data_IF_178568875663
#
_entry.id   IF_178568875663
#
_cell.length_a   1.000
_cell.length_b   1.000
_cell.length_c   1.000
_cell.angle_alpha   90.00
_cell.angle_beta   90.00
_cell.angle_gamma   90.00
#
_symmetry.space_group_name_H-M   'P 1'
#
loop_
_entity.id
_entity.type
_entity.pdbx_description
1 polymer ?
#
# COMPACT_ATOMS: atom_id res chain seq x y z
N UNK A 1 -9.22 57.12 -58.67
CA UNK A 1 -10.89 57.33 -58.42
C UNK A 1 -11.72 56.87 -57.19
N UNK A 2 -12.30 57.59 -56.39
CA UNK A 2 -12.29 57.52 -55.30
C UNK A 2 -12.61 57.05 -54.12
N UNK A 3 -12.67 56.97 -52.35
CA UNK A 3 -13.26 57.79 -51.18
C UNK A 3 -14.20 57.01 -50.90
N UNK A 4 -15.07 56.89 -49.41
CA UNK A 4 -14.10 57.44 -48.46
C UNK A 4 -15.52 57.25 -47.50
N UNK A 5 -15.39 57.40 -46.11
CA UNK A 5 -16.12 57.97 -44.82
C UNK A 5 -16.89 56.31 -44.36
N UNK A 6 -16.76 56.19 -43.09
CA UNK A 6 -16.37 56.80 -41.97
C UNK A 6 -17.96 56.93 -40.92
N UNK A 7 -18.56 56.38 -40.20
CA UNK A 7 -18.58 56.60 -38.55
C UNK A 7 -19.73 56.63 -38.27
N UNK A 8 -20.22 55.97 -37.10
CA UNK A 8 -20.94 56.68 -35.56
C UNK A 8 -22.67 56.51 -35.65
N UNK A 9 -22.90 56.31 -34.55
CA UNK A 9 -24.11 56.87 -34.13
C UNK A 9 -25.26 55.56 -33.07
N UNK A 10 -24.61 55.34 -32.27
CA UNK A 10 -25.93 54.92 -31.07
C UNK A 10 -27.00 55.47 -30.98
N UNK A 11 -28.39 54.81 -30.51
CA UNK A 11 -29.33 55.11 -29.80
C UNK A 11 -30.34 54.25 -29.98
N UNK A 12 -31.05 53.16 -29.32
CA UNK A 12 -32.79 52.93 -29.14
C UNK A 12 -33.46 53.88 -29.01
N UNK A 13 -34.77 53.93 -29.46
CA UNK A 13 -35.97 53.77 -28.70
C UNK A 13 -36.84 52.72 -29.11
N UNK A 14 -37.53 52.07 -28.20
CA UNK A 14 -39.12 52.05 -27.36
C UNK A 14 -40.14 51.48 -28.69
N UNK A 15 -40.45 50.16 -28.02
CA UNK A 15 -42.08 49.73 -27.08
C UNK A 15 -43.20 49.98 -28.51
N UNK A 16 -43.28 49.20 -28.92
CA UNK A 16 -45.38 49.31 -29.16
C UNK A 16 -45.95 48.17 -29.17
N UNK A 17 -46.90 48.12 -28.14
CA UNK A 17 -47.41 46.81 -27.84
C UNK A 17 -48.69 46.08 -28.32
N UNK A 18 -48.57 44.87 -29.10
CA UNK A 18 -49.99 44.64 -28.83
C UNK A 18 -50.40 43.17 -28.89
N UNK A 19 -50.64 42.49 -27.65
CA UNK A 19 -51.53 41.37 -27.59
C UNK A 19 -51.13 39.76 -27.62
N UNK A 20 -51.38 39.03 -26.73
CA UNK A 20 -51.70 37.92 -26.63
C UNK A 20 -51.65 36.35 -26.79
N UNK A 21 -50.70 35.99 -26.32
CA UNK A 21 -51.14 34.78 -25.90
C UNK A 21 -50.05 34.33 -24.75
N UNK A 22 -50.83 34.36 -24.17
CA UNK A 22 -50.05 34.20 -22.84
C UNK A 22 -50.35 32.50 -22.03
N UNK A 23 -49.34 31.29 -22.80
CA UNK A 23 -49.44 30.16 -21.95
C UNK A 23 -48.51 30.49 -20.79
N UNK A 24 -49.06 30.15 -19.23
CA UNK A 24 -48.30 30.73 -18.12
C UNK A 24 -47.75 29.41 -18.14
N UNK A 25 -46.02 29.81 -18.39
CA UNK A 25 -44.56 28.36 -18.17
C UNK A 25 -44.28 28.53 -16.74
N UNK A 26 -45.19 28.99 -15.56
CA UNK A 26 -44.81 28.48 -14.49
C UNK A 26 -46.02 28.66 -13.57
N UNK A 27 -46.99 27.39 -13.60
CA UNK A 27 -47.47 27.02 -12.68
C UNK A 27 -47.72 26.13 -11.59
N UNK A 28 -46.94 26.69 -10.32
CA UNK A 28 -47.08 25.18 -9.34
C UNK A 28 -46.60 24.16 -9.31
N UNK A 29 -45.49 24.02 -9.19
CA UNK A 29 -45.10 22.92 -8.13
C UNK A 29 -44.19 23.95 -6.96
N UNK A 30 -45.14 24.28 -5.97
CA UNK A 30 -44.43 24.88 -4.49
C UNK A 30 -42.91 23.72 -4.48
N UNK A 31 -41.92 24.39 -4.45
CA UNK A 31 -40.64 23.97 -4.03
C UNK A 31 -40.29 24.02 -2.56
N UNK A 32 -41.23 23.19 -2.01
CA UNK A 32 -41.03 23.17 -0.31
C UNK A 32 -39.57 23.16 -0.22
N UNK A 33 -38.61 23.98 -0.24
CA UNK A 33 -37.21 23.81 0.50
C UNK A 33 -37.13 22.80 1.17
N UNK A 34 -36.29 21.91 1.03
CA UNK A 34 -36.52 21.08 1.99
C UNK A 34 -36.04 21.39 3.44
N UNK A 35 -37.20 20.70 4.26
CA UNK A 35 -36.51 21.34 5.60
C UNK A 35 -35.31 21.00 6.48
N UNK A 36 -34.63 21.55 7.04
CA UNK A 36 -33.59 21.30 7.72
C UNK A 36 -33.31 20.01 7.92
N UNK A 37 -34.76 19.43 8.64
CA UNK A 37 -34.85 17.53 8.81
C UNK A 37 -34.44 16.45 7.74
N UNK A 38 -35.37 16.62 6.41
CA UNK A 38 -35.09 16.38 5.72
C UNK A 38 -33.80 16.39 5.08
N UNK A 39 -32.95 17.66 5.04
CA UNK A 39 -31.53 17.37 4.74
C UNK A 39 -31.12 17.17 5.51
N UNK A 40 -30.90 16.77 6.81
CA UNK A 40 -30.29 16.22 7.91
C UNK A 40 -30.05 14.72 7.58
N UNK A 41 -31.80 14.08 7.43
CA UNK A 41 -32.35 12.65 6.79
C UNK A 41 -31.47 12.29 5.48
N UNK A 42 -31.32 12.95 4.83
CA UNK A 42 -30.75 12.31 3.50
C UNK A 42 -29.23 12.78 3.74
N UNK A 43 -28.61 14.20 4.30
CA UNK A 43 -26.85 13.49 4.42
C UNK A 43 -26.33 12.57 4.95
N UNK A 44 -27.31 11.98 6.31
CA UNK A 44 -27.20 11.28 7.57
C UNK A 44 -26.75 9.60 6.31
N UNK A 45 -28.33 9.53 5.43
CA UNK A 45 -28.59 8.52 4.76
C UNK A 45 -27.26 8.30 3.50
N UNK A 46 -26.76 9.21 3.23
CA UNK A 46 -25.89 9.52 2.29
C UNK A 46 -24.27 8.95 2.66
N UNK A 47 -24.11 9.53 4.11
CA UNK A 47 -23.04 9.28 5.30
C UNK A 47 -22.87 7.79 4.80
N UNK A 48 -24.12 7.60 5.59
CA UNK A 48 -24.57 5.75 5.97
C UNK A 48 -23.92 4.79 4.13
N UNK A 49 -24.55 5.21 3.42
CA UNK A 49 -24.18 4.75 2.16
C UNK A 49 -22.96 4.32 1.77
N UNK A 50 -22.26 5.37 1.93
CA UNK A 50 -20.84 5.36 1.43
C UNK A 50 -20.00 5.21 2.41
N UNK A 51 -19.99 5.54 3.92
CA UNK A 51 -19.73 4.44 5.08
C UNK A 51 -19.34 3.24 4.65
N UNK A 52 -20.81 2.49 4.54
CA UNK A 52 -21.08 1.07 4.31
C UNK A 52 -19.90 0.75 2.72
N UNK A 53 -19.96 1.10 1.96
CA UNK A 53 -19.07 0.50 0.56
C UNK A 53 -17.75 0.87 1.19
N UNK A 54 -17.53 2.37 1.72
CA UNK A 54 -15.89 2.03 2.16
C UNK A 54 -15.46 1.19 3.22
N UNK A 55 -16.33 0.90 4.46
CA UNK A 55 -16.00 -0.29 4.69
C UNK A 55 -16.10 -1.88 4.09
N UNK A 56 -16.62 -2.01 3.19
CA UNK A 56 -16.39 -3.36 2.57
C UNK A 56 -15.00 -3.12 1.60
N UNK A 57 -14.50 -2.36 1.42
CA UNK A 57 -13.15 -2.34 1.09
C UNK A 57 -11.84 -2.62 2.10
N UNK A 58 -12.12 -1.31 3.21
CA UNK A 58 -11.56 -1.35 4.04
C UNK A 58 -11.34 -1.74 4.87
N UNK A 59 -12.55 -2.70 5.46
CA UNK A 59 -12.67 -3.88 6.42
C UNK A 59 -11.40 -5.16 5.95
N UNK A 60 -11.97 -5.95 4.74
CA UNK A 60 -11.20 -6.90 4.56
C UNK A 60 -9.55 -6.24 4.64
N UNK A 61 -9.48 -4.96 4.02
CA UNK A 61 -7.94 -4.60 3.62
C UNK A 61 -7.35 -4.58 5.00
N UNK A 62 -7.57 -3.92 6.11
CA UNK A 62 -7.52 -4.02 7.47
C UNK A 62 -6.89 -5.59 7.48
N UNK A 63 -8.08 -6.13 7.73
CA UNK A 63 -7.56 -7.64 7.97
C UNK A 63 -6.41 -8.60 7.25
N UNK A 64 -6.59 -8.37 5.97
CA UNK A 64 -5.25 -8.50 5.12
C UNK A 64 -3.66 -7.84 5.87
N UNK A 65 -3.87 -6.74 5.56
CA UNK A 65 -2.71 -5.63 6.39
C UNK A 65 -2.11 -6.41 7.72
N UNK A 66 -3.24 -6.78 8.48
CA UNK A 66 -2.85 -7.14 9.88
C UNK A 66 -2.12 -8.74 9.66
N UNK A 67 -2.90 -9.30 9.14
CA UNK A 67 -2.39 -10.51 8.94
C UNK A 67 -1.14 -10.68 8.49
N UNK A 68 -0.77 -10.41 6.86
CA UNK A 68 0.59 -10.76 6.60
C UNK A 68 1.40 -9.32 7.66
N UNK A 69 1.12 -8.91 8.57
CA UNK A 69 2.58 -8.02 9.50
C UNK A 69 2.52 -8.97 10.61
N UNK A 70 1.94 -9.76 11.08
CA UNK A 70 1.27 -10.72 12.43
C UNK A 70 2.64 -11.69 11.70
N UNK A 71 2.83 -12.39 10.58
CA UNK A 71 3.61 -12.90 10.05
C UNK A 71 5.22 -12.35 10.73
N UNK A 72 5.57 -11.41 10.42
CA UNK A 72 6.72 -10.53 11.20
C UNK A 72 7.07 -10.52 12.66
N UNK A 73 6.08 -10.12 13.37
CA UNK A 73 5.65 -10.19 14.48
C UNK A 73 5.95 -11.94 15.29
N UNK A 74 5.27 -12.96 14.80
CA UNK A 74 5.43 -14.24 14.94
C UNK A 74 6.64 -14.50 14.85
N UNK A 75 7.64 -14.31 13.78
CA UNK A 75 8.57 -14.73 13.11
C UNK A 75 9.77 -14.26 14.42
N UNK A 76 9.60 -12.95 14.64
CA UNK A 76 10.33 -12.11 15.72
C UNK A 76 10.06 -13.06 17.39
N UNK A 77 9.13 -13.20 17.31
CA UNK A 77 8.87 -14.18 18.95
C UNK A 77 9.51 -15.15 18.85
N UNK A 78 9.22 -16.10 17.75
CA UNK A 78 9.89 -17.45 17.88
C UNK A 78 11.50 -16.94 17.64
N UNK A 79 12.07 -15.86 17.30
CA UNK A 79 13.72 -15.58 17.71
C UNK A 79 13.87 -15.89 18.63
N UNK A 80 13.09 -14.71 19.63
CA UNK A 80 12.87 -14.74 21.07
C UNK A 80 13.00 -15.72 21.87
N UNK A 81 12.57 -16.96 21.55
CA UNK A 81 12.53 -18.55 22.07
C UNK A 81 13.99 -19.69 22.13
N UNK A 82 14.75 -18.43 20.91
CA UNK A 82 15.92 -18.99 20.18
C UNK A 82 17.28 -18.39 21.20
N UNK A 83 16.95 -17.19 21.51
CA UNK A 83 17.99 -16.32 22.28
C UNK A 83 17.86 -14.81 21.83
N UNK A 84 18.41 -14.04 23.14
CA UNK A 84 18.23 -12.68 23.50
C UNK A 84 19.05 -12.05 21.79
N UNK A 85 19.59 -12.29 21.80
CA UNK A 85 20.72 -12.08 20.68
C UNK A 85 20.28 -12.00 19.29
N UNK A 86 19.50 -13.55 19.08
CA UNK A 86 18.64 -14.08 17.72
C UNK A 86 17.47 -12.58 17.73
N UNK A 87 16.69 -12.71 19.15
CA UNK A 87 15.78 -11.65 18.72
C UNK A 87 16.00 -10.34 18.42
N UNK A 88 17.55 -9.97 19.05
CA UNK A 88 17.57 -8.66 18.79
C UNK A 88 18.24 -8.29 17.49
N UNK A 89 18.86 -9.39 16.84
CA UNK A 89 19.37 -9.57 15.26
C UNK A 89 18.08 -9.43 14.48
N UNK A 90 17.05 -10.49 14.35
CA UNK A 90 16.35 -10.22 13.60
C UNK A 90 15.32 -9.23 13.86
N UNK A 91 15.45 -8.37 14.91
CA UNK A 91 14.46 -7.16 15.17
C UNK A 91 15.13 -5.83 14.58
N UNK A 92 15.86 -6.11 14.69
CA UNK A 92 17.29 -4.84 14.10
C UNK A 92 17.16 -4.86 12.26
N UNK A 93 17.57 -6.10 12.02
CA UNK A 93 16.96 -6.47 10.40
C UNK A 93 15.80 -5.92 9.90
N UNK A 94 14.74 -6.51 10.66
CA UNK A 94 13.37 -6.15 10.36
C UNK A 94 13.27 -4.49 10.85
N UNK A 95 13.15 -4.09 11.23
CA UNK A 95 13.15 -2.88 11.78
C UNK A 95 14.01 -1.68 10.68
N UNK A 96 15.06 -1.76 10.51
CA UNK A 96 16.11 -0.98 9.68
C UNK A 96 16.29 -1.38 8.53
N UNK A 97 16.63 -2.67 8.28
CA UNK A 97 16.73 -2.87 7.18
C UNK A 97 15.37 -3.31 5.87
N UNK A 98 15.11 -3.87 6.34
CA UNK A 98 13.36 -4.30 5.68
C UNK A 98 12.34 -3.30 5.66
N UNK A 99 12.13 -3.19 6.61
CA UNK A 99 10.94 -1.73 7.07
C UNK A 99 11.30 -0.48 6.24
N UNK A 100 13.03 -0.29 5.77
CA UNK A 100 13.36 1.05 4.79
C UNK A 100 13.00 0.53 3.44
N UNK A 101 12.96 -0.62 3.10
CA UNK A 101 13.06 -1.10 1.74
C UNK A 101 11.38 -1.32 1.55
N UNK A 102 10.44 -1.75 2.71
CA UNK A 102 9.35 -1.49 2.39
C UNK A 102 8.32 -0.78 2.33
N UNK A 103 8.81 0.69 2.85
CA UNK A 103 8.08 1.86 2.64
C UNK A 103 8.34 2.40 1.65
N UNK A 104 9.52 2.30 1.10
CA UNK A 104 9.59 2.55 -0.48
C UNK A 104 9.27 2.06 -1.83
N UNK A 105 9.05 0.71 -1.32
CA UNK A 105 8.36 -0.15 -2.30
C UNK A 105 6.73 0.21 -2.46
N UNK A 106 6.40 0.15 -1.05
CA UNK A 106 5.06 0.69 -0.72
C UNK A 106 4.41 1.53 -1.53
N UNK A 107 5.24 2.66 -1.44
CA UNK A 107 5.29 4.24 -2.01
C UNK A 107 5.11 3.99 -3.44
N UNK A 108 6.04 3.03 -4.04
CA UNK A 108 6.52 3.10 -5.55
C UNK A 108 5.01 2.14 -5.96
N UNK A 109 4.85 1.53 -5.37
CA UNK A 109 3.33 0.61 -5.33
C UNK A 109 1.84 1.27 -4.88
N UNK A 110 1.75 2.51 -4.55
CA UNK A 110 0.87 3.35 -4.99
C UNK A 110 0.14 4.40 -5.72
N UNK A 111 1.40 4.25 -6.54
CA UNK A 111 1.30 4.95 -8.01
C UNK A 111 0.21 4.26 -8.76
N UNK A 112 0.47 2.98 -8.54
CA UNK A 112 -0.99 1.64 -9.52
C UNK A 112 -1.65 1.67 -8.91
N UNK A 113 -1.89 2.50 -7.76
CA UNK A 113 -3.43 2.20 -7.09
C UNK A 113 -4.22 3.08 -7.80
N UNK A 114 -3.74 4.68 -8.39
CA UNK A 114 -4.38 5.44 -8.96
C UNK A 114 -4.86 5.30 -10.39
N UNK A 115 -3.63 4.43 -11.14
CA UNK A 115 -3.58 4.29 -12.41
C UNK A 115 -4.92 3.03 -12.38
N UNK A 116 -4.66 2.26 -11.32
CA UNK A 116 -5.76 1.04 -11.89
C UNK A 116 -7.55 1.82 -11.35
N UNK A 117 -7.12 2.47 -10.42
CA UNK A 117 -8.27 3.35 -10.09
C UNK A 117 -8.89 3.81 -11.19
N UNK A 118 -8.22 5.11 -11.84
CA UNK A 118 -8.73 5.65 -12.98
C UNK A 118 -8.97 4.53 -14.12
N UNK A 119 -8.58 3.31 -14.55
CA UNK A 119 -8.43 2.46 -15.77
C UNK A 119 -9.73 1.77 -15.28
N UNK A 120 -10.16 1.37 -14.19
CA UNK A 120 -11.38 0.39 -13.55
C UNK A 120 -12.32 1.62 -13.79
N UNK A 121 -12.83 2.77 -13.22
CA UNK A 121 -13.63 3.44 -13.00
C UNK A 121 -13.96 4.53 -14.99
N UNK A 122 -12.54 4.20 -15.61
CA UNK A 122 -12.85 4.35 -16.83
C UNK A 122 -13.00 3.24 -18.02
N UNK A 123 -13.57 2.13 -17.32
CA UNK A 123 -13.89 0.89 -17.36
C UNK A 123 -13.13 0.29 -18.64
N UNK A 124 -11.51 0.91 -18.66
CA UNK A 124 -10.70 0.56 -19.36
C UNK A 124 -9.62 -1.36 -18.54
N UNK A 125 -10.73 -2.16 -18.56
CA UNK A 125 -10.52 -2.93 -17.47
C UNK A 125 -8.99 -4.20 -18.26
N UNK A 126 -8.35 -4.18 -19.36
CA UNK A 126 -7.48 -4.83 -20.04
C UNK A 126 -6.19 -4.17 -18.65
N UNK A 127 -5.92 -2.79 -18.88
CA UNK A 127 -4.98 -2.12 -18.89
C UNK A 127 -4.79 -2.36 -17.16
N UNK A 128 -5.17 -3.29 -16.72
CA UNK A 128 -5.04 -3.32 -15.48
C UNK A 128 -4.23 -4.10 -15.02
N UNK A 129 -3.91 -4.78 -15.85
CA UNK A 129 -2.94 -5.90 -16.20
C UNK A 129 -1.82 -5.76 -16.45
N UNK A 130 -1.48 -4.96 -17.45
CA UNK A 130 -0.89 -4.39 -17.82
C UNK A 130 0.22 -3.31 -16.95
N UNK A 131 -0.60 -2.79 -16.30
CA UNK A 131 -0.26 -1.92 -15.26
C UNK A 131 0.63 -2.54 -13.80
N UNK A 132 -0.08 -3.45 -13.52
CA UNK A 132 0.14 -4.50 -12.55
C UNK A 132 1.70 -5.09 -13.30
N UNK A 133 1.70 -5.54 -14.50
CA UNK A 133 3.21 -6.12 -14.90
C UNK A 133 4.05 -5.23 -14.96
N UNK A 134 3.95 -3.68 -15.43
CA UNK A 134 4.46 -2.33 -15.57
C UNK A 134 5.12 -2.31 -13.98
N UNK A 135 4.13 -2.51 -12.91
CA UNK A 135 4.72 -2.43 -11.87
C UNK A 135 5.79 -3.35 -11.01
N UNK A 136 5.01 -4.53 -11.30
CA UNK A 136 6.37 -5.70 -11.19
C UNK A 136 8.05 -5.65 -11.68
N UNK A 137 7.83 -5.02 -12.85
CA UNK A 137 9.10 -4.62 -13.88
C UNK A 137 9.93 -3.87 -12.85
N UNK A 138 9.01 -2.45 -12.81
CA UNK A 138 9.70 -1.26 -12.10
C UNK A 138 10.24 -1.19 -10.37
N UNK A 139 9.23 -2.53 -9.88
CA UNK A 139 9.83 -2.75 -8.53
C UNK A 139 10.66 -3.44 -8.31
N UNK A 140 10.52 -4.81 -9.39
CA UNK A 140 12.29 -6.05 -8.95
C UNK A 140 13.39 -4.67 -9.38
N UNK A 141 13.56 -4.22 -10.83
CA UNK A 141 14.36 -3.66 -10.74
C UNK A 141 15.43 -2.39 -9.67
N UNK A 142 14.19 -1.95 -8.42
CA UNK A 142 14.32 -1.15 -7.45
C UNK A 142 14.87 -2.56 -6.34
N UNK A 143 14.10 -3.49 -6.17
CA UNK A 143 14.75 -4.08 -5.16
C UNK A 143 16.29 -4.62 -5.72
N UNK A 144 16.66 -4.71 -6.80
CA UNK A 144 17.80 -4.96 -7.17
C UNK A 144 18.81 -3.59 -6.88
N UNK A 145 18.34 -2.73 -6.89
CA UNK A 145 18.96 -1.57 -6.69
C UNK A 145 19.37 -1.48 -5.27
N UNK A 146 18.42 -2.05 -4.47
CA UNK A 146 18.69 -2.00 -3.19
C UNK A 146 19.34 -2.94 -2.27
N UNK A 147 19.75 -3.92 -3.39
CA UNK A 147 20.45 -4.99 -2.36
C UNK A 147 21.48 -4.49 -1.88
N UNK A 148 22.48 -3.27 -1.90
CA UNK A 148 23.71 -3.17 -1.39
C UNK A 148 23.48 -2.70 -0.02
N UNK A 149 22.10 -2.35 0.29
CA UNK A 149 21.43 -2.44 1.89
C UNK A 149 21.48 -3.77 2.81
N UNK A 150 20.82 -4.52 1.92
CA UNK A 150 21.41 -5.84 2.67
C UNK A 150 22.74 -6.65 2.83
N UNK A 151 22.90 -6.31 1.90
CA UNK A 151 24.87 -7.14 1.20
C UNK A 151 26.07 -6.35 2.64
N UNK A 152 25.56 -5.16 2.70
CA UNK A 152 26.07 -4.38 3.58
C UNK A 152 25.65 -3.97 5.34
N UNK A 153 24.47 -4.57 5.40
CA UNK A 153 23.63 -4.48 6.74
C UNK A 153 24.64 -4.47 8.11
N UNK A 154 25.77 -5.14 7.96
CA UNK A 154 26.98 -5.60 9.17
C UNK A 154 27.62 -4.39 9.55
N UNK A 155 28.24 -3.84 8.69
CA UNK A 155 29.25 -2.78 8.74
C UNK A 155 28.24 -1.24 8.85
N UNK A 156 27.17 -1.31 8.35
CA UNK A 156 26.26 -0.31 8.32
C UNK A 156 26.31 -0.36 9.72
N UNK A 157 25.61 -1.47 10.39
CA UNK A 157 25.17 -1.02 11.69
C UNK A 157 26.28 -0.79 12.76
N UNK A 158 27.26 -1.73 12.43
CA UNK A 158 28.28 -1.27 13.37
C UNK A 158 28.62 0.21 13.25
N UNK A 159 28.68 1.12 12.16
CA UNK A 159 28.58 2.26 12.00
C UNK A 159 27.21 3.15 13.08
N UNK A 160 26.44 2.69 12.97
CA UNK A 160 25.09 3.14 13.96
C UNK A 160 25.47 2.95 15.22
N UNK A 161 26.48 2.38 15.49
CA UNK A 161 26.77 2.07 16.78
C UNK A 161 26.31 0.82 17.69
N UNK A 162 25.57 -0.39 16.77
CA UNK A 162 25.18 -1.62 17.26
C UNK A 162 26.00 -1.88 17.79
N UNK A 163 25.94 -3.15 19.08
CA UNK A 163 27.02 -4.37 19.19
C UNK A 163 27.74 -5.00 18.40
N UNK A 164 28.90 -5.40 18.00
CA UNK A 164 29.93 -6.15 16.97
C UNK A 164 28.83 -7.62 16.54
N UNK A 165 28.27 -8.07 17.74
CA UNK A 165 27.74 -9.47 17.93
C UNK A 165 26.35 -9.31 16.98
N UNK A 166 25.47 -8.20 17.55
CA UNK A 166 24.43 -7.96 17.08
C UNK A 166 24.24 -7.71 16.20
N UNK A 167 25.61 -6.98 14.99
CA UNK A 167 25.57 -6.18 13.66
C UNK A 167 25.79 -7.46 12.88
N UNK A 168 26.87 -8.22 13.56
CA UNK A 168 27.03 -9.06 12.61
C UNK A 168 26.17 -10.29 11.96
N UNK A 169 24.97 -10.84 13.35
CA UNK A 169 24.05 -11.48 13.27
C UNK A 169 22.82 -11.04 12.48
N UNK A 170 22.53 -9.71 12.42
CA UNK A 170 21.95 -8.57 11.60
C UNK A 170 22.30 -8.49 10.06
N UNK A 171 22.98 -8.65 10.13
CA UNK A 171 23.83 -8.84 8.77
C UNK A 171 23.81 -10.31 8.02
N UNK A 172 24.25 -10.99 8.54
CA UNK A 172 23.53 -12.95 8.17
C UNK A 172 22.20 -13.02 7.94
N UNK A 173 21.14 -12.40 9.23
CA UNK A 173 20.04 -12.14 9.19
C UNK A 173 19.44 -11.70 7.55
N UNK A 174 19.80 -10.32 7.41
CA UNK A 174 19.43 -9.42 6.34
C UNK A 174 20.04 -10.05 4.91
N UNK A 175 20.82 -11.13 4.78
CA UNK A 175 21.30 -11.78 3.47
C UNK A 175 20.16 -12.86 3.52
N UNK A 176 19.49 -13.74 4.48
CA UNK A 176 18.26 -14.58 3.98
C UNK A 176 16.90 -13.87 4.39
N UNK A 177 16.46 -12.76 4.48
CA UNK A 177 15.39 -12.04 4.32
C UNK A 177 15.66 -11.47 2.67
N UNK A 178 16.53 -11.94 1.89
CA UNK A 178 16.60 -10.80 0.69
C UNK A 178 15.05 -11.74 -0.02
N UNK A 179 14.62 -13.24 -0.06
CA UNK A 179 13.42 -13.94 -0.71
C UNK A 179 12.28 -12.45 -0.55
N UNK A 180 12.02 -12.17 0.85
CA UNK A 180 11.17 -11.40 1.57
C UNK A 180 11.04 -10.45 0.61
N UNK A 181 12.12 -9.68 0.62
CA UNK A 181 12.61 -8.41 -0.39
C UNK A 181 11.83 -8.27 -1.56
N UNK A 182 12.50 -9.46 -2.58
CA UNK A 182 11.80 -9.57 -3.62
C UNK A 182 10.29 -10.34 -3.70
N UNK A 183 9.71 -10.67 -2.81
CA UNK A 183 8.46 -10.58 -2.01
C UNK A 183 8.05 -9.49 -2.51
N UNK A 184 7.83 -8.31 -2.14
CA UNK A 184 7.39 -7.07 -2.14
C UNK A 184 7.42 -6.30 -3.61
N UNK A 185 8.23 -6.69 -4.39
CA UNK A 185 8.04 -6.36 -5.60
C UNK A 185 6.85 -7.02 -6.38
N UNK A 186 6.08 -7.78 -6.06
CA UNK A 186 5.15 -8.86 -6.48
C UNK A 186 3.69 -8.89 -6.06
N UNK A 187 4.20 -8.29 -4.13
CA UNK A 187 2.80 -8.59 -3.39
C UNK A 187 2.32 -7.22 -3.98
N UNK A 188 2.63 -6.37 -3.74
CA UNK A 188 2.27 -4.75 -3.63
C UNK A 188 1.60 -4.70 -4.84
N UNK A 189 1.99 -5.03 -6.07
CA UNK A 189 1.17 -4.50 -7.27
C UNK A 189 0.05 -5.80 -7.00
N UNK A 190 -0.10 -6.42 -7.24
CA UNK A 190 -1.08 -7.70 -6.94
C UNK A 190 -1.94 -7.22 -6.26
N UNK A 191 -1.59 -7.08 -4.98
CA UNK A 191 -2.65 -6.64 -3.67
C UNK A 191 -3.66 -5.05 -3.92
N UNK A 192 -2.85 -4.48 -5.04
CA UNK A 192 -3.60 -2.88 -5.42
C UNK A 192 -4.05 -3.25 -6.92
N UNK A 193 -3.97 -4.31 -7.29
CA UNK A 193 -4.44 -4.92 -8.78
C UNK A 193 -5.67 -5.23 -8.08
N UNK A 194 -5.99 -6.47 -6.96
CA UNK A 194 -7.45 -6.73 -6.89
C UNK A 194 -7.73 -5.83 -5.66
N UNK A 195 -7.22 -5.16 -4.86
CA UNK A 195 -8.14 -4.26 -4.13
C UNK A 195 -9.08 -3.17 -5.15
N UNK A 196 -8.10 -2.55 -6.09
CA UNK A 196 -9.20 -1.71 -6.97
C UNK A 196 -10.20 -2.36 -8.36
N UNK A 197 -10.40 -3.75 -8.15
CA UNK A 197 -11.34 -4.49 -8.42
C UNK A 197 -12.13 -5.06 -7.66
N UNK A 198 -12.34 -4.45 -6.29
CA UNK A 198 -13.03 -4.68 -5.08
C UNK A 198 -12.84 -6.08 -4.69
N UNK A 199 -11.51 -7.12 -5.02
CA UNK A 199 -11.69 -8.07 -4.46
C UNK A 199 -11.24 -8.56 -2.98
N UNK A 200 -11.23 -7.69 -1.89
CA UNK A 200 -10.78 -7.06 -1.33
C UNK A 200 -10.94 -8.67 -0.11
N UNK A 201 -11.92 -9.50 -0.32
CA UNK A 201 -12.22 -10.54 0.19
C UNK A 201 -11.37 -11.89 0.17
N UNK A 202 -10.77 -11.43 -1.49
CA UNK A 202 -9.94 -12.83 -1.82
C UNK A 202 -8.57 -12.49 -1.42
N UNK A 203 -8.31 -11.27 -0.92
CA UNK A 203 -7.17 -10.74 -0.17
C UNK A 203 -7.02 -11.00 1.38
N UNK A 204 -7.99 -10.61 1.79
CA UNK A 204 -8.53 -11.07 2.89
C UNK A 204 -7.97 -12.17 3.46
N UNK A 205 -9.18 -13.22 2.92
CA UNK A 205 -8.97 -14.98 2.70
C UNK A 205 -7.67 -15.78 2.75
N UNK A 206 -6.97 -15.05 1.74
CA UNK A 206 -5.61 -15.70 0.96
C UNK A 206 -4.50 -15.23 2.33
N UNK A 207 -4.40 -13.90 2.88
CA UNK A 207 -3.49 -13.87 3.74
C UNK A 207 -3.79 -14.22 5.01
N UNK A 208 -5.22 -14.67 5.51
CA UNK A 208 -5.40 -15.87 6.55
C UNK A 208 -4.94 -17.08 6.62
N UNK A 209 -4.69 -17.52 5.02
CA UNK A 209 -4.49 -18.77 4.44
C UNK A 209 -2.92 -18.84 4.64
N UNK A 210 -2.44 -17.55 4.34
CA UNK A 210 -1.05 -17.61 4.18
C UNK A 210 -0.34 -17.33 6.06
N UNK A 211 -1.30 -16.53 7.01
CA UNK A 211 -0.75 -16.51 8.31
C UNK A 211 -0.91 -18.10 9.18
N UNK A 212 -1.86 -18.99 8.79
CA UNK A 212 -2.26 -20.29 9.43
C UNK A 212 -1.03 -21.33 8.96
N UNK A 213 -0.44 -21.01 7.13
CA UNK A 213 0.67 -21.41 6.93
C UNK A 213 1.53 -21.42 7.64
N UNK A 214 2.26 -20.19 7.75
CA UNK A 214 2.95 -19.43 8.58
C UNK A 214 3.20 -20.14 9.99
N UNK A 215 2.14 -19.85 10.86
CA UNK A 215 2.17 -20.65 12.22
C UNK A 215 2.73 -21.84 12.09
N UNK A 216 2.00 -22.96 11.11
CA UNK A 216 2.57 -24.20 11.12
C UNK A 216 3.70 -24.23 10.74
N UNK A 217 4.23 -23.68 9.65
CA UNK A 217 5.78 -23.92 8.90
C UNK A 217 7.03 -23.40 9.83
N UNK A 218 6.55 -22.25 10.93
CA UNK A 218 7.27 -21.65 11.95
C UNK A 218 7.45 -22.50 13.21
N UNK A 219 5.99 -23.57 13.33
CA UNK A 219 6.33 -24.21 14.77
C UNK A 219 6.77 -25.59 13.88
N UNK A 220 6.75 -26.17 12.67
CA UNK A 220 7.64 -27.37 12.16
C UNK A 220 9.30 -26.88 12.37
N UNK A 221 9.61 -25.73 11.33
CA UNK A 221 10.81 -25.62 11.37
C UNK A 221 11.79 -25.08 12.34
N UNK A 222 11.02 -24.53 13.04
CA UNK A 222 11.80 -23.38 14.29
C UNK A 222 11.68 -24.16 15.59
N UNK A 223 10.52 -25.24 15.65
CA UNK A 223 10.72 -25.82 16.67
C UNK A 223 10.78 -26.73 17.05
N UNK A 224 10.29 -27.66 15.92
CA UNK A 224 10.45 -29.14 15.90
C UNK A 224 11.48 -29.45 14.99
N UNK A 225 12.24 -29.01 13.95
CA UNK A 225 13.69 -28.91 13.19
C UNK A 225 14.47 -28.64 14.00
N UNK A 226 14.21 -27.29 14.74
CA UNK A 226 15.41 -26.51 15.30
C UNK A 226 16.56 -25.87 14.10
N UNK A 227 16.10 -25.27 13.33
CA UNK A 227 16.66 -24.99 12.38
C UNK A 227 17.30 -23.57 12.88
N UNK A 228 16.98 -23.12 14.18
CA UNK A 228 17.69 -21.89 14.36
C UNK A 228 16.90 -20.52 13.67
N UNK A 229 18.33 -19.76 13.96
CA UNK A 229 17.90 -18.04 13.23
C UNK A 229 17.45 -18.21 11.79
N UNK A 230 18.07 -18.89 11.32
CA UNK A 230 18.25 -19.02 9.55
C UNK A 230 16.90 -19.75 9.11
N UNK A 231 16.51 -20.71 9.92
CA UNK A 231 15.06 -21.78 9.62
C UNK A 231 13.89 -20.11 9.59
N UNK A 232 14.22 -19.22 11.09
CA UNK A 232 13.11 -18.50 11.18
C UNK A 232 13.12 -17.27 9.93
N UNK A 233 13.67 -17.05 9.48
CA UNK A 233 14.30 -15.97 8.17
C UNK A 233 13.61 -16.45 7.06
N UNK A 234 14.06 -18.05 6.90
CA UNK A 234 13.90 -18.78 5.79
C UNK A 234 11.78 -19.01 5.81
N UNK A 235 11.16 -19.60 6.79
CA UNK A 235 9.86 -19.78 7.06
C UNK A 235 9.13 -18.77 6.68
N UNK A 236 9.49 -17.30 7.05
CA UNK A 236 9.23 -15.81 7.30
C UNK A 236 9.27 -15.76 5.24
N UNK A 237 10.13 -15.72 4.54
CA UNK A 237 10.06 -16.12 3.31
C UNK A 237 9.68 -16.53 2.19
N UNK A 238 9.31 -17.81 2.81
CA UNK A 238 8.79 -18.72 2.49
C UNK A 238 7.05 -18.41 2.37
N UNK A 239 6.46 -18.18 3.67
CA UNK A 239 4.92 -17.65 3.91
C UNK A 239 4.96 -16.35 3.07
N UNK A 240 5.46 -15.18 2.45
CA UNK A 240 5.52 -14.13 1.77
C UNK A 240 5.02 -14.30 -0.02
N UNK A 241 5.48 -15.75 0.05
CA UNK A 241 5.62 -16.28 -1.37
C UNK A 241 4.60 -17.19 -1.36
N UNK A 242 4.08 -17.84 -0.41
CA UNK A 242 2.90 -18.23 -0.24
C UNK A 242 1.71 -17.59 -0.55
N UNK A 243 1.55 -16.28 0.46
CA UNK A 243 0.81 -15.12 0.01
C UNK A 243 0.47 -14.42 -1.46
N UNK A 244 1.92 -14.23 -2.62
CA UNK A 244 1.85 -13.68 -3.72
C UNK A 244 1.01 -14.98 -4.28
N UNK A 245 1.58 -16.47 -4.33
CA UNK A 245 1.15 -17.49 -5.28
C UNK A 245 -0.14 -17.80 -4.92
N UNK A 246 -0.80 -17.68 -3.93
CA UNK A 246 -1.98 -17.59 -3.67
C UNK A 246 -3.16 -16.42 -4.37
N UNK A 247 -2.38 -15.47 -3.86
CA UNK A 247 -2.84 -13.98 -5.00
C UNK A 247 -3.16 -14.20 -6.66
N UNK A 248 -1.98 -14.75 -6.89
CA UNK A 248 -1.56 -14.54 -8.48
C UNK A 248 -2.60 -16.39 -9.00
N UNK A 249 -2.38 -16.96 -8.11
CA UNK A 249 -3.37 -18.40 -8.46
C UNK A 249 -4.79 -17.98 -8.73
N UNK A 250 -5.18 -17.13 -8.00
CA UNK A 250 -7.28 -16.89 -7.84
C UNK A 250 -6.67 -15.59 -9.39
N UNK A 251 -5.68 -14.89 -9.82
CA UNK A 251 -5.79 -13.81 -10.94
C UNK A 251 -5.90 -15.11 -12.17
N UNK A 252 -4.62 -15.74 -12.36
CA UNK A 252 -4.44 -16.92 -12.96
C UNK A 252 -5.09 -17.73 -13.53
N UNK A 253 -5.98 -18.30 -12.56
CA UNK A 253 -7.12 -19.56 -12.56
C UNK A 253 -8.49 -18.92 -13.37
N UNK A 254 -8.64 -17.97 -13.48
CA UNK A 254 -9.66 -16.79 -14.23
C UNK A 254 -10.88 -16.53 -13.05
N UNK A 255 -9.93 -16.32 -11.64
CA UNK A 255 -10.61 -15.17 -10.67
C UNK A 255 -10.83 -13.48 -11.33
N UNK A 256 -10.13 -13.38 -12.65
CA UNK A 256 -10.28 -12.01 -13.18
C UNK A 256 -9.72 -12.06 -14.65
N UNK A 257 -10.90 -12.18 -14.86
CA UNK A 257 -10.92 -12.44 -16.60
C UNK A 257 -10.82 -11.31 -17.83
N UNK A 258 -11.58 -10.03 -17.08
CA UNK A 258 -11.34 -9.29 -17.55
C UNK A 258 -10.16 -8.47 -17.21
N UNK A 259 -9.42 -8.56 -16.32
CA UNK A 259 -8.67 -7.40 -16.22
C UNK A 259 -6.76 -8.20 -16.21
N UNK A 260 -7.23 -9.56 -16.73
CA UNK A 260 -6.18 -10.42 -16.47
C UNK A 260 -6.17 -11.46 -17.83
N UNK A 261 -4.95 -10.78 -18.88
CA UNK A 261 -5.44 -11.78 -20.21
C UNK A 261 -4.05 -12.42 -20.61
N UNK A 262 -3.04 -12.70 -19.36
CA UNK A 262 -1.85 -12.71 -19.26
C UNK A 262 -0.69 -12.12 -19.46
N UNK A 263 0.59 -12.57 -20.14
CA UNK A 263 1.74 -11.56 -20.05
C UNK A 263 1.79 -10.90 -21.05
N UNK A 264 1.65 -9.10 -21.08
CA UNK A 264 2.02 -8.43 -22.32
C UNK A 264 3.25 -7.70 -22.55
N UNK A 265 3.37 -7.25 -23.60
CA UNK A 265 4.66 -6.79 -24.13
C UNK A 265 4.62 -5.05 -24.23
N UNK A 266 3.09 -4.89 -23.53
CA UNK A 266 2.88 -3.49 -23.29
C UNK A 266 2.99 -3.32 -22.06
N UNK A 267 3.25 -4.02 -20.94
CA UNK A 267 4.45 -3.95 -20.12
C UNK A 267 5.34 -3.42 -19.55
N UNK A 268 6.14 -3.01 -21.22
CA UNK A 268 7.70 -2.53 -21.59
C UNK A 268 7.10 -1.32 -22.32
N UNK A 269 6.25 -0.94 -22.37
CA UNK A 269 5.85 0.45 -23.21
C UNK A 269 5.41 1.47 -21.91
N UNK A 270 5.94 2.95 -22.41
CA UNK A 270 6.02 3.83 -21.39
C UNK A 270 6.05 3.76 -19.86
N UNK A 271 7.59 2.82 -19.79
CA UNK A 271 8.32 2.51 -18.73
C UNK A 271 8.90 4.19 -17.56
N UNK A 272 9.47 4.56 -18.34
CA UNK A 272 10.01 5.59 -17.92
C UNK A 272 8.80 6.77 -17.04
N UNK A 273 7.44 7.02 -17.57
CA UNK A 273 7.06 7.64 -17.14
C UNK A 273 6.22 7.04 -15.46
N UNK A 274 6.32 5.43 -15.90
CA UNK A 274 5.70 5.08 -14.76
C UNK A 274 6.97 5.26 -13.97
N UNK A 275 8.05 4.90 -13.95
CA UNK A 275 9.46 5.11 -13.02
C UNK A 275 9.30 6.38 -12.53
N UNK A 276 9.05 7.29 -13.22
CA UNK A 276 8.93 8.72 -12.44
C UNK A 276 7.53 8.93 -11.70
N UNK A 277 6.53 8.69 -11.83
CA UNK A 277 5.21 8.20 -11.01
C UNK A 277 5.54 7.40 -9.79
N UNK A 278 6.37 6.46 -9.99
CA UNK A 278 6.14 5.38 -9.10
C UNK A 278 7.64 6.01 -8.44
N UNK A 279 8.78 6.33 -8.41
CA UNK A 279 9.49 6.93 -7.42
C UNK A 279 9.07 8.63 -6.69
N UNK A 280 8.05 9.03 -7.51
CA UNK A 280 7.78 10.21 -6.84
C UNK A 280 7.23 9.85 -5.59
N UNK A 281 6.30 8.74 -5.48
CA UNK A 281 5.31 8.14 -5.01
C UNK A 281 6.01 7.20 -3.86
N UNK A 282 7.23 6.82 -4.16
CA UNK A 282 7.81 6.11 -3.43
C UNK A 282 8.60 6.76 -1.94
N UNK A 283 9.25 8.52 -2.66
CA UNK A 283 10.12 8.97 -1.98
C UNK A 283 9.04 9.93 -1.26
N UNK A 284 7.71 10.22 -1.17
CA UNK A 284 7.05 11.12 -0.39
C UNK A 284 6.72 9.91 0.84
N UNK A 285 6.25 8.67 0.06
CA UNK A 285 5.93 8.06 1.32
C UNK A 285 6.59 7.02 2.41
N UNK A 286 8.06 7.33 1.77
CA UNK A 286 8.83 6.85 2.35
C UNK A 286 9.74 8.03 2.56
N UNK A 287 9.75 9.02 3.11
CA UNK A 287 10.12 10.12 3.72
C UNK A 287 9.34 10.34 4.68
N UNK A 288 8.05 10.00 5.07
CA UNK A 288 6.93 9.92 6.01
C UNK A 288 7.14 8.75 6.82
N UNK A 289 7.18 7.98 6.48
CA UNK A 289 8.33 6.71 7.59
C UNK A 289 9.28 6.67 8.13
N UNK A 290 10.34 7.17 7.01
CA UNK A 290 11.43 7.33 7.84
C UNK A 290 11.77 8.42 8.98
N UNK A 291 10.39 9.48 8.83
CA UNK A 291 11.09 10.91 9.54
C UNK A 291 10.32 9.89 10.65
N UNK A 292 9.05 9.37 11.07
CA UNK A 292 8.85 8.46 12.02
C UNK A 292 9.76 8.07 13.25
N UNK A 293 10.61 7.08 11.82
CA UNK A 293 11.67 6.22 12.55
C UNK A 293 12.68 6.66 13.23
N UNK A 294 12.94 7.84 12.87
CA UNK A 294 13.95 8.97 13.17
C UNK A 294 14.01 9.25 14.54
N UNK A 295 12.39 9.89 14.30
CA UNK A 295 12.24 10.07 15.63
C UNK A 295 12.04 9.05 17.22
N UNK A 296 12.09 8.09 16.62
CA UNK A 296 11.81 7.12 17.28
C UNK A 296 13.10 6.41 18.07
N UNK A 297 14.23 6.40 16.68
CA UNK A 297 15.65 6.31 16.90
C UNK A 297 16.24 7.32 18.17
N UNK A 298 15.66 8.60 18.19
CA UNK A 298 16.13 10.01 18.62
C UNK A 298 15.42 9.50 20.37
N UNK A 299 14.26 9.42 20.19
CA UNK A 299 13.79 8.84 21.67
C UNK A 299 14.48 7.53 22.49
N UNK A 300 15.37 6.71 21.67
CA UNK A 300 15.64 5.49 22.28
C UNK A 300 16.73 5.52 22.72
N UNK A 301 17.46 6.90 22.65
CA UNK A 301 19.22 7.69 22.83
C UNK A 301 19.33 7.72 24.39
N UNK A 302 18.00 7.96 25.12
CA UNK A 302 18.04 7.98 26.18
C UNK A 302 18.58 6.88 27.46
N UNK A 303 19.08 7.14 28.95
CA UNK A 303 19.63 6.37 29.99
C UNK A 303 18.54 4.98 30.03
N UNK A 304 19.34 3.42 30.11
CA UNK A 304 18.92 2.21 29.52
C UNK A 304 18.63 1.56 29.04
N UNK A 305 19.35 1.90 27.59
CA UNK A 305 19.08 1.38 26.21
C UNK A 305 19.10 -0.26 25.88
N UNK A 306 19.13 -0.86 27.02
CA UNK A 306 19.09 -2.46 26.86
C UNK A 306 17.60 -2.83 27.17
N UNK A 307 17.33 -2.26 27.99
CA UNK A 307 15.10 -2.29 28.42
C UNK A 307 14.88 -1.64 27.42
N UNK A 308 15.62 -0.65 26.94
CA UNK A 308 14.55 0.39 26.00
C UNK A 308 14.72 -0.31 24.49
N UNK A 309 15.29 -0.88 24.04
CA UNK A 309 15.65 -1.76 23.01
C UNK A 309 14.67 -3.13 23.06
N UNK A 310 14.35 -3.47 23.72
CA UNK A 310 13.45 -4.62 23.62
C UNK A 310 11.89 -3.88 24.11
N UNK A 311 11.89 -2.74 24.88
CA UNK A 311 10.61 -2.08 25.14
C UNK A 311 10.09 -1.47 23.71
N UNK A 312 11.25 -0.88 23.02
CA UNK A 312 11.11 -0.26 21.88
C UNK A 312 11.11 -1.21 20.17
N UNK A 313 11.69 -2.64 20.39
CA UNK A 313 11.17 -3.41 19.75
C UNK A 313 9.19 -3.99 19.66
N UNK A 314 8.74 -3.80 21.26
CA UNK A 314 7.66 -4.47 21.61
C UNK A 314 6.77 -3.36 20.46
N UNK A 315 7.05 -1.71 20.85
CA UNK A 315 6.42 -0.57 20.84
C UNK A 315 6.50 -0.21 19.44
N UNK A 316 7.52 -0.63 18.61
CA UNK A 316 7.53 -0.68 16.93
C UNK A 316 6.59 -1.76 16.39
N UNK A 317 6.32 -3.15 17.21
CA UNK A 317 6.08 -4.00 16.39
C UNK A 317 4.05 -3.46 16.99
N UNK A 318 4.02 -2.95 18.10
CA UNK A 318 2.31 -2.39 18.56
C UNK A 318 2.22 -1.15 17.46
N UNK A 319 3.10 -0.36 16.89
CA UNK A 319 3.35 1.01 16.11
C UNK A 319 2.45 0.46 14.61
N UNK A 320 3.87 -0.72 14.12
CA UNK A 320 3.72 -1.19 12.97
C UNK A 320 1.97 -2.02 12.58
N UNK A 321 1.28 -2.51 13.76
CA UNK A 321 0.12 -3.41 13.27
C UNK A 321 -0.68 -1.89 13.52
N UNK A 322 -0.73 -1.13 14.66
CA UNK A 322 -1.59 -0.07 14.28
C UNK A 322 -1.70 0.83 12.64
N UNK A 323 -0.38 1.16 12.34
CA UNK A 323 -0.23 1.93 10.72
C UNK A 323 -0.79 1.12 9.94
N UNK A 324 -1.51 -0.60 10.56
CA UNK A 324 -1.90 -1.00 9.00
C UNK A 324 -3.64 -0.20 8.85
N UNK A 325 -4.08 0.34 9.60
CA UNK A 325 -5.67 0.83 10.01
C UNK A 325 -5.21 2.00 9.06
N UNK A 326 -4.58 2.81 9.48
CA UNK A 326 -4.53 4.26 8.28
C UNK A 326 -4.40 4.02 7.36
N UNK A 327 -3.24 2.99 6.67
CA UNK A 327 -2.86 2.39 5.51
C UNK A 327 -4.41 1.87 4.55
N UNK A 328 -4.77 1.32 5.30
CA UNK A 328 -5.65 0.68 4.73
C UNK A 328 -7.02 1.74 4.00
N UNK A 329 -7.27 2.71 5.15
CA UNK A 329 -7.98 3.93 4.80
C UNK A 329 -7.49 4.71 3.62
N UNK A 330 -6.58 4.61 3.62
CA UNK A 330 -5.65 5.10 2.44
C UNK A 330 -5.89 4.61 1.28
N UNK A 331 -5.61 3.29 1.25
CA UNK A 331 -5.94 2.56 0.20
C UNK A 331 -7.46 2.59 -0.33
N UNK A 332 -8.22 2.57 0.78
CA UNK A 332 -9.81 2.27 0.19
C UNK A 332 -10.37 4.21 -0.53
N UNK A 333 -9.71 4.99 0.05
CA UNK A 333 -10.13 6.24 -0.60
C UNK A 333 -9.30 6.32 -2.01
N UNK A 334 -8.12 5.74 -2.68
CA UNK A 334 -7.85 5.84 -3.64
C UNK A 334 -8.45 5.24 -4.71
#
# INVERSE_FOLDING_TARGET
MPSNGKKEGTNVPLLQDSASTNVPLLQGSASTAPSPDDSAGTLTRRFWIESKKLWHIVGPTIFSRMASYSMFVITQAFAGHLGDLELAAISIANTVVVAFNFGLLLGMASALETLCGQAFGGKKYYMLGVYMQRSWIVLFICCVLLLPLYVFASPVLKLLGQPDDVAELSGVVSLWLLPVHFSFAFQFPLQRFLQSQLKTMVIAWVSLASLLVHLLVTWLFVYKMQLGLIGTAITLSFSWWVLIFGMFGYVACGGCPRTWTGFSMEAFSDLWEFVKLSVASGVMLCLENWYYRVLILMTGNLQNAKIAVDALSICMSINGWELMIPLSFFAGTG
#
